data_IF_542692914888
#
_entry.id   IF_542692914888
#
_cell.length_a   1.000
_cell.length_b   1.000
_cell.length_c   1.000
_cell.angle_alpha   90.00
_cell.angle_beta   90.00
_cell.angle_gamma   90.00
#
_symmetry.space_group_name_H-M   'P 1'
#
loop_
_entity.id
_entity.type
_entity.pdbx_description
1 polymer ?
#
# COMPACT_ATOMS: atom_id res chain seq x y z
N UNK A 1 25.76 -6.18 39.61
CA UNK A 1 24.46 -6.85 38.80
C UNK A 1 23.64 -5.90 38.02
N UNK A 2 23.91 -4.59 38.31
CA UNK A 2 22.80 -3.64 37.41
C UNK A 2 22.96 -3.84 36.28
N UNK A 3 23.92 -4.15 35.35
CA UNK A 3 24.23 -3.41 33.57
C UNK A 3 23.26 -4.49 33.19
N UNK A 4 23.20 -5.79 33.79
CA UNK A 4 22.70 -7.02 32.70
C UNK A 4 21.01 -6.55 32.44
N UNK A 5 20.44 -6.39 33.76
CA UNK A 5 18.96 -6.36 33.79
C UNK A 5 18.26 -5.32 33.06
N UNK A 6 19.10 -3.41 33.17
CA UNK A 6 18.55 -2.69 32.09
C UNK A 6 18.87 -3.37 30.14
N UNK A 7 20.18 -3.63 30.20
CA UNK A 7 20.16 -4.02 28.48
C UNK A 7 19.17 -5.29 28.51
N UNK A 8 18.54 -5.86 29.42
CA UNK A 8 17.70 -6.72 29.27
C UNK A 8 16.09 -6.51 28.95
N UNK A 9 15.98 -5.35 29.89
CA UNK A 9 14.85 -4.51 29.66
C UNK A 9 14.43 -3.74 28.10
N UNK A 10 15.13 -3.22 28.10
CA UNK A 10 15.85 -1.83 27.07
C UNK A 10 15.36 -2.52 25.42
N UNK A 11 16.25 -4.22 25.38
CA UNK A 11 16.05 -5.07 24.20
C UNK A 11 14.43 -5.95 24.15
N UNK A 12 13.79 -6.01 25.34
CA UNK A 12 12.31 -6.27 25.56
C UNK A 12 11.94 -5.15 25.24
N UNK A 13 12.24 -4.12 25.48
CA UNK A 13 10.82 -2.79 25.48
C UNK A 13 11.39 -2.62 23.79
N UNK A 14 12.66 -2.83 23.48
CA UNK A 14 12.46 -2.76 21.56
C UNK A 14 12.07 -3.50 20.96
N UNK A 15 11.74 -4.99 21.22
CA UNK A 15 11.72 -5.89 20.46
C UNK A 15 10.04 -5.75 20.63
N UNK A 16 9.64 -4.97 21.63
CA UNK A 16 7.83 -5.16 21.92
C UNK A 16 7.31 -3.35 21.00
N UNK A 17 8.28 -2.93 20.86
CA UNK A 17 7.88 -1.46 20.21
C UNK A 17 8.56 -1.65 18.81
N UNK A 18 9.65 -2.51 18.29
CA UNK A 18 9.60 -2.91 17.09
C UNK A 18 8.51 -3.90 16.64
N UNK A 19 7.93 -4.70 17.45
CA UNK A 19 7.27 -5.78 16.82
C UNK A 19 5.48 -5.33 16.90
N UNK A 20 5.40 -4.02 17.84
CA UNK A 20 4.11 -3.57 17.88
C UNK A 20 4.31 -2.60 16.77
N UNK A 21 5.39 -1.55 16.10
CA UNK A 21 5.53 -0.39 15.05
C UNK A 21 5.17 -1.83 13.69
N UNK A 22 5.67 -2.81 13.64
CA UNK A 22 5.81 -3.60 12.48
C UNK A 22 4.33 -3.99 12.51
N UNK A 23 3.83 -4.49 13.63
CA UNK A 23 2.49 -4.84 13.43
C UNK A 23 1.82 -4.27 13.45
N UNK A 24 1.67 -2.52 14.12
CA UNK A 24 0.88 -1.02 13.95
C UNK A 24 0.65 -0.60 12.39
N UNK A 25 2.05 -0.80 11.80
CA UNK A 25 2.65 -0.30 10.02
C UNK A 25 1.62 -1.39 9.68
N UNK A 26 1.84 -2.72 9.39
CA UNK A 26 0.57 -3.68 8.80
C UNK A 26 -0.65 -3.45 8.73
N UNK A 27 -0.83 -3.20 9.80
CA UNK A 27 -2.35 -2.99 10.88
C UNK A 27 -3.05 -1.73 10.06
N UNK A 28 -2.31 -0.79 9.89
CA UNK A 28 -2.51 0.39 9.53
C UNK A 28 -2.71 0.33 7.75
N UNK A 29 -1.35 -0.05 7.36
CA UNK A 29 -1.87 -0.46 5.72
C UNK A 29 -3.10 -1.62 5.84
N UNK A 30 -3.46 -2.50 6.54
CA UNK A 30 -4.07 -3.40 5.85
C UNK A 30 -5.73 -2.35 6.59
N UNK A 31 -5.57 -1.64 7.48
CA UNK A 31 -7.21 -0.89 7.87
C UNK A 31 -6.61 0.19 6.61
N UNK A 32 -6.16 0.67 6.42
CA UNK A 32 -6.10 1.28 5.23
C UNK A 32 -6.41 0.90 3.85
N UNK A 33 -5.86 -0.01 3.63
CA UNK A 33 -6.30 -1.30 2.35
C UNK A 33 -7.84 -1.53 2.57
N UNK A 34 -8.41 -1.93 4.33
CA UNK A 34 -9.33 -2.53 4.06
C UNK A 34 -10.48 -1.00 3.85
N UNK A 35 -9.91 0.09 4.69
CA UNK A 35 -10.50 1.40 4.25
C UNK A 35 -11.01 1.83 3.12
N UNK A 36 -9.99 1.55 2.20
CA UNK A 36 -10.36 1.94 0.88
C UNK A 36 -11.08 0.57 0.45
N UNK A 37 -11.30 -0.60 0.62
CA UNK A 37 -11.84 -1.92 0.46
C UNK A 37 -13.62 -1.86 0.56
N UNK A 38 -13.49 -1.11 1.76
CA UNK A 38 -15.24 -0.89 2.13
C UNK A 38 -15.58 0.27 1.84
N UNK A 39 -14.52 1.17 1.13
CA UNK A 39 -15.39 1.98 0.42
C UNK A 39 -15.36 1.66 -1.02
N UNK A 40 -14.54 0.31 -1.51
CA UNK A 40 -14.92 -0.35 -2.82
C UNK A 40 -16.01 -1.34 -2.89
N UNK A 41 -17.17 -0.74 -2.01
CA UNK A 41 -18.31 -2.00 -2.24
C UNK A 41 -18.73 -1.89 -3.41
N UNK A 42 -19.32 -3.04 -4.60
CA UNK A 42 -19.28 -3.40 -5.77
C UNK A 42 -20.65 -2.87 -6.49
N UNK A 43 -19.92 -1.68 -6.91
CA UNK A 43 -21.09 -0.70 -7.35
C UNK A 43 -20.80 0.36 -8.54
N UNK A 44 -20.04 -0.36 -9.78
CA UNK A 44 -20.15 0.33 -11.02
C UNK A 44 -19.18 1.51 -10.67
N UNK A 45 -18.03 1.57 -11.27
CA UNK A 45 -17.16 2.65 -12.30
C UNK A 45 -16.54 3.53 -11.65
N UNK A 46 -15.35 3.73 -11.83
CA UNK A 46 -13.97 4.50 -12.04
C UNK A 46 -13.39 5.55 -11.20
N UNK A 47 -12.61 4.33 -10.00
CA UNK A 47 -11.47 4.57 -9.57
C UNK A 47 -12.04 5.09 -7.76
N UNK A 48 -11.84 4.70 -6.77
CA UNK A 48 -12.19 4.31 -5.19
C UNK A 48 -12.55 5.49 -4.83
N UNK A 49 -12.33 6.78 -4.97
CA UNK A 49 -13.40 7.66 -4.50
C UNK A 49 -14.04 8.34 -5.38
N UNK A 50 -13.89 7.82 -6.33
CA UNK A 50 -15.01 8.61 -7.95
C UNK A 50 -16.44 8.29 -8.30
N UNK A 51 -16.29 6.78 -7.92
CA UNK A 51 -17.76 6.03 -7.67
C UNK A 51 -18.57 6.96 -7.41
N UNK A 52 -19.58 6.88 -8.15
CA UNK A 52 -21.18 7.61 -8.01
C UNK A 52 -22.11 6.27 -7.41
N UNK A 53 -21.44 5.12 -6.82
CA UNK A 53 -22.67 4.50 -5.90
C UNK A 53 -21.32 3.96 -4.53
N UNK A 54 -22.11 4.53 -3.43
CA UNK A 54 -21.25 4.03 -2.24
C UNK A 54 -20.32 4.08 -1.84
N UNK A 55 -20.02 5.26 -2.10
CA UNK A 55 -18.69 6.18 -0.88
C UNK A 55 -19.30 6.80 -0.03
N UNK A 56 -18.30 6.91 1.04
CA UNK A 56 -18.19 7.94 1.92
C UNK A 56 -18.25 9.18 1.94
N UNK A 57 -17.39 9.49 0.49
CA UNK A 57 -16.97 10.70 0.05
C UNK A 57 -17.88 11.21 -1.51
N UNK A 58 -19.23 10.37 -1.47
CA UNK A 58 -20.25 10.34 -2.53
C UNK A 58 -20.87 12.06 -2.77
N UNK A 59 -20.72 13.08 -1.72
CA UNK A 59 -21.06 14.02 -1.50
C UNK A 59 -19.83 14.97 -2.26
N UNK A 60 -18.69 14.84 -2.01
CA UNK A 60 -17.11 15.78 -2.17
C UNK A 60 -17.56 15.56 -3.85
N UNK A 61 -16.96 17.21 -4.30
CA UNK A 61 -16.58 17.40 -5.58
C UNK A 61 -15.11 16.61 -6.05
N UNK A 62 -15.01 16.15 -7.18
CA UNK A 62 -13.85 15.72 -7.83
C UNK A 62 -12.43 16.25 -7.05
N UNK A 63 -12.61 17.29 -6.96
CA UNK A 63 -10.94 18.12 -6.72
C UNK A 63 -10.95 17.91 -5.01
N UNK A 64 -12.01 17.86 -4.23
CA UNK A 64 -11.84 17.26 -2.74
C UNK A 64 -11.43 15.79 -2.39
N UNK A 65 -11.72 14.32 -3.43
CA UNK A 65 -11.76 13.30 -3.83
C UNK A 65 -10.21 13.18 -4.42
N UNK A 66 -9.54 14.13 -4.87
CA UNK A 66 -8.24 14.12 -4.90
C UNK A 66 -7.39 14.67 -4.35
N UNK A 67 -7.48 15.63 -3.54
CA UNK A 67 -6.72 15.87 -2.24
C UNK A 67 -6.79 14.84 -1.00
N UNK A 68 -7.53 14.47 -1.02
CA UNK A 68 -7.98 13.04 0.14
C UNK A 68 -7.06 11.86 -0.52
N UNK A 69 -7.02 11.93 -1.76
CA UNK A 69 -5.99 11.12 -2.27
C UNK A 69 -4.80 11.09 -2.48
N UNK A 70 -4.44 12.10 -2.54
CA UNK A 70 -2.89 12.79 -2.31
C UNK A 70 -2.62 13.10 -0.87
N UNK A 71 -3.25 13.29 0.01
CA UNK A 71 -2.82 13.12 1.54
C UNK A 71 -2.93 11.43 2.05
N UNK A 72 -3.74 11.61 1.74
CA UNK A 72 -3.70 9.46 2.19
C UNK A 72 -2.39 8.89 1.38
N UNK A 73 -2.24 9.10 0.26
CA UNK A 73 -0.57 8.66 -0.99
C UNK A 73 0.76 9.35 0.00
N UNK A 74 0.44 10.82 0.36
CA UNK A 74 1.21 10.91 1.01
C UNK A 74 2.21 10.38 3.00
N UNK A 75 0.85 9.75 3.07
CA UNK A 75 0.11 9.12 4.35
C UNK A 75 1.26 7.99 4.39
N UNK A 76 0.64 6.93 2.74
CA UNK A 76 0.93 5.86 2.72
C UNK A 76 2.62 5.75 2.51
N UNK A 77 3.00 6.72 1.85
CA UNK A 77 4.42 6.61 1.17
C UNK A 77 5.41 6.76 2.75
N UNK A 78 4.63 7.50 3.84
CA UNK A 78 5.39 7.95 5.37
C UNK A 78 5.67 6.69 5.82
N UNK A 79 4.52 5.87 6.26
CA UNK A 79 4.44 4.80 6.86
C UNK A 79 5.21 3.63 6.29
N UNK A 80 5.38 3.79 4.91
CA UNK A 80 6.07 2.86 4.52
C UNK A 80 7.77 3.26 4.18
N UNK A 81 8.28 4.15 4.35
CA UNK A 81 9.30 4.23 4.81
C UNK A 81 10.33 4.21 5.80
N UNK A 82 8.79 4.67 6.97
CA UNK A 82 9.18 4.56 8.63
C UNK A 82 9.47 3.26 8.78
N UNK A 83 7.93 1.89 8.21
CA UNK A 83 8.26 0.94 7.99
C UNK A 83 9.56 0.05 7.90
N UNK A 84 9.81 0.63 6.73
CA UNK A 84 11.50 -0.16 6.09
C UNK A 84 12.50 0.25 6.95
N UNK A 85 12.64 1.93 7.37
CA UNK A 85 13.94 2.27 7.98
C UNK A 85 13.95 1.41 9.96
N UNK A 86 12.88 1.52 10.16
CA UNK A 86 12.65 0.57 11.47
C UNK A 86 13.20 -0.97 10.90
N UNK A 87 12.64 -1.52 10.16
CA UNK A 87 13.51 -3.16 9.80
C UNK A 87 14.85 -2.68 9.90
N UNK A 88 15.05 -2.03 8.95
CA UNK A 88 16.42 -1.97 8.44
C UNK A 88 17.57 -1.86 9.56
N UNK A 89 17.29 -0.67 10.33
CA UNK A 89 17.71 -0.37 11.36
C UNK A 89 17.75 -1.67 12.49
N UNK A 90 16.39 -1.88 12.78
CA UNK A 90 16.51 -3.78 13.75
C UNK A 90 17.53 -4.61 13.27
N UNK A 91 17.76 -4.83 11.62
CA UNK A 91 18.76 -5.92 11.27
C UNK A 91 19.82 -5.52 11.66
N UNK A 92 20.24 -4.21 10.75
CA UNK A 92 21.72 -3.70 11.75
C UNK A 92 22.13 -3.45 13.07
N UNK A 93 21.28 -3.40 14.07
CA UNK A 93 21.57 -3.41 15.25
C UNK A 93 21.61 -5.17 15.62
N UNK A 94 21.28 -6.04 14.83
CA UNK A 94 21.24 -7.88 14.94
C UNK A 94 22.19 -7.86 13.73
N UNK A 95 23.29 -7.19 13.58
CA UNK A 95 24.31 -7.77 12.62
C UNK A 95 23.27 -8.94 11.52
N UNK A 96 22.23 -8.37 10.97
CA UNK A 96 21.27 -9.66 9.85
C UNK A 96 21.94 -8.48 8.78
N UNK A 97 21.91 -9.80 7.16
CA UNK A 97 21.66 -8.92 6.42
C UNK A 97 20.43 -8.56 5.31
N UNK A 98 20.92 -7.73 4.71
CA UNK A 98 19.80 -6.69 4.70
C UNK A 98 18.86 -7.42 2.64
N UNK A 99 17.80 -7.62 2.82
CA UNK A 99 17.05 -7.86 1.64
C UNK A 99 17.31 -9.13 0.89
N UNK A 100 17.67 -10.10 2.05
CA UNK A 100 17.81 -11.46 1.36
C UNK A 100 16.88 -12.44 0.86
N UNK A 101 15.60 -11.79 1.25
CA UNK A 101 14.51 -12.31 0.75
C UNK A 101 13.81 -11.85 0.13
N UNK A 102 12.76 -12.54 -1.28
CA UNK A 102 11.98 -12.24 -1.79
C UNK A 102 11.10 -10.79 -1.48
N UNK A 103 10.17 -11.19 -0.13
CA UNK A 103 9.94 -10.05 0.69
C UNK A 103 10.39 -9.00 0.38
N UNK A 104 11.66 -9.08 1.29
CA UNK A 104 12.89 -7.57 1.45
C UNK A 104 13.09 -7.28 0.12
N UNK A 105 13.20 -7.70 -0.82
CA UNK A 105 13.15 -7.54 -2.06
C UNK A 105 12.53 -6.79 -2.43
N UNK A 106 11.35 -7.28 -2.91
CA UNK A 106 9.99 -7.07 -3.42
C UNK A 106 9.62 -5.89 -2.73
N UNK A 107 9.37 -5.74 -1.05
CA UNK A 107 8.98 -4.91 -0.06
C UNK A 107 9.89 -3.27 -0.69
N UNK A 108 10.83 -3.28 -0.72
CA UNK A 108 11.83 -2.10 -1.43
C UNK A 108 11.64 -2.03 -2.54
N UNK A 109 11.65 -2.58 -3.74
CA UNK A 109 10.71 -1.93 -4.83
C UNK A 109 9.71 -1.36 -5.00
N UNK A 110 8.44 -1.75 -4.13
CA UNK A 110 7.32 -1.23 -3.90
C UNK A 110 7.41 -0.25 -3.36
N UNK A 111 8.18 0.16 -1.93
CA UNK A 111 8.45 1.26 -1.46
C UNK A 111 9.08 2.41 -2.41
N UNK A 112 9.59 2.10 -3.70
CA UNK A 112 10.32 2.76 -4.58
C UNK A 112 9.11 3.29 -5.60
N UNK A 113 8.57 2.21 -5.88
CA UNK A 113 7.54 2.30 -6.90
C UNK A 113 6.65 3.30 -6.38
N UNK A 114 6.00 3.23 -4.89
CA UNK A 114 4.81 4.11 -4.55
C UNK A 114 5.67 5.37 -4.90
N UNK A 115 6.92 5.96 -4.03
CA UNK A 115 7.71 6.92 -4.29
C UNK A 115 7.69 7.65 -5.74
N UNK A 116 7.92 6.72 -6.44
CA UNK A 116 7.73 7.16 -7.94
C UNK A 116 6.59 7.41 -8.52
N UNK A 117 5.55 6.92 -8.44
CA UNK A 117 4.16 6.69 -8.50
C UNK A 117 3.65 8.36 -8.12
N UNK A 118 3.82 8.51 -6.80
CA UNK A 118 3.46 9.56 -6.23
C UNK A 118 3.48 11.12 -7.07
N UNK A 119 5.24 11.25 -7.19
CA UNK A 119 6.05 12.39 -7.86
C UNK A 119 5.27 12.13 -9.19
N UNK A 120 5.45 10.90 -10.05
CA UNK A 120 4.93 11.03 -11.48
C UNK A 120 2.92 11.54 -11.26
N UNK A 121 2.87 11.30 -10.45
CA UNK A 121 1.11 12.06 -10.14
C UNK A 121 1.17 13.15 -10.67
N UNK A 122 2.54 14.36 -9.93
CA UNK A 122 2.93 15.68 -10.24
C UNK A 122 1.90 16.31 -11.65
N UNK A 123 2.02 15.97 -12.49
CA UNK A 123 1.79 16.53 -13.80
C UNK A 123 0.36 16.45 -14.22
N UNK A 124 -0.39 15.47 -13.15
CA UNK A 124 -2.22 15.80 -13.25
C UNK A 124 -2.48 16.90 -12.30
N UNK A 125 -2.04 17.84 -11.43
CA UNK A 125 -2.26 18.90 -10.56
C UNK A 125 -1.24 20.07 -11.38
N UNK A 126 -0.27 19.78 -11.81
CA UNK A 126 0.13 20.70 -12.65
C UNK A 126 1.00 20.66 -13.94
N UNK A 127 -0.10 20.78 -14.49
CA UNK A 127 -0.32 20.23 -16.09
C UNK A 127 1.36 21.27 -16.99
N UNK A 128 1.79 21.58 -16.28
CA UNK A 128 2.70 22.53 -16.98
C UNK A 128 4.29 21.58 -16.87
N UNK A 129 4.40 20.54 -16.15
CA UNK A 129 5.02 19.60 -15.99
C UNK A 129 5.06 18.58 -17.10
N UNK A 130 4.22 18.39 -18.08
CA UNK A 130 3.84 17.60 -18.94
C UNK A 130 3.51 17.83 -20.05
N UNK A 131 4.15 18.96 -20.21
CA UNK A 131 3.80 19.95 -21.89
C UNK A 131 4.29 18.79 -22.93
N UNK A 132 2.95 18.75 -23.83
CA UNK A 132 2.81 17.94 -24.90
C UNK A 132 2.05 16.85 -24.70
N UNK A 133 1.57 16.66 -23.11
CA UNK A 133 0.81 15.30 -22.96
C UNK A 133 -0.30 15.68 -22.75
N UNK A 134 -1.52 15.03 -23.10
CA UNK A 134 -2.87 15.30 -22.84
C UNK A 134 -3.26 14.87 -21.52
N UNK A 135 -4.26 15.08 -20.85
CA UNK A 135 -4.63 15.34 -19.32
C UNK A 135 -5.61 13.64 -19.65
N UNK A 136 -5.77 13.61 -20.46
CA UNK A 136 -6.60 12.12 -20.43
C UNK A 136 -5.31 11.09 -20.45
N UNK A 137 -4.39 11.22 -21.08
CA UNK A 137 -3.06 10.20 -21.46
C UNK A 137 -2.48 9.92 -20.24
N UNK A 138 -2.12 11.69 -19.25
CA UNK A 138 -1.53 11.37 -18.34
C UNK A 138 -2.49 10.27 -17.01
N UNK A 139 -3.93 10.42 -16.83
CA UNK A 139 -4.53 9.87 -16.19
C UNK A 139 -4.65 8.34 -16.57
N UNK A 140 -4.55 8.00 -18.12
CA UNK A 140 -4.71 6.73 -18.20
C UNK A 140 -2.94 6.38 -17.86
N UNK A 141 -2.06 6.51 -17.94
CA UNK A 141 -0.83 6.06 -17.50
C UNK A 141 -0.49 5.54 -15.88
N UNK A 142 -0.70 6.83 -15.15
CA UNK A 142 -1.10 7.13 -13.75
C UNK A 142 -1.52 5.93 -13.34
N UNK A 143 -2.84 5.80 -14.05
CA UNK A 143 -3.74 4.76 -13.32
C UNK A 143 -3.09 3.29 -14.04
N UNK A 144 -2.63 3.21 -14.97
CA UNK A 144 -2.25 1.73 -15.73
C UNK A 144 -1.23 1.61 -14.26
N UNK A 145 0.12 2.71 -13.68
CA UNK A 145 1.16 1.92 -13.13
C UNK A 145 0.94 2.22 -11.68
N UNK A 146 -0.15 2.52 -11.62
CA UNK A 146 -0.83 2.47 -10.10
C UNK A 146 -1.28 1.32 -9.63
N UNK A 147 -1.75 0.56 -10.70
CA UNK A 147 -2.78 -0.60 -10.68
C UNK A 147 -1.27 -1.49 -10.24
N UNK A 148 -0.40 -1.49 -11.05
CA UNK A 148 0.87 -2.43 -11.08
C UNK A 148 1.41 -2.12 -9.78
N UNK A 149 1.76 -0.84 -9.65
CA UNK A 149 2.26 -1.03 -7.85
C UNK A 149 1.60 -1.27 -6.86
N UNK A 150 -0.17 -1.52 -7.25
CA UNK A 150 -0.86 -1.73 -6.24
C UNK A 150 -0.40 -3.57 -6.08
N UNK A 151 -0.78 -4.05 -7.49
CA UNK A 151 -0.46 -5.57 -7.36
C UNK A 151 0.80 -6.17 -6.73
N UNK A 152 1.99 -5.27 -7.49
CA UNK A 152 3.46 -5.42 -6.56
C UNK A 152 3.22 -5.32 -5.03
N UNK A 153 2.44 -4.08 -4.28
CA UNK A 153 2.60 -4.43 -3.00
C UNK A 153 1.99 -5.56 -2.16
N UNK A 154 0.74 -5.86 -2.94
CA UNK A 154 0.02 -6.92 -2.68
C UNK A 154 0.61 -8.14 -2.66
N UNK A 155 1.77 -8.63 -3.45
CA UNK A 155 2.55 -9.52 -3.34
C UNK A 155 3.39 -9.40 -2.67
N UNK A 156 4.40 -8.25 -2.69
CA UNK A 156 5.06 -8.54 -1.54
C UNK A 156 4.50 -8.38 0.35
N UNK A 157 2.95 -8.39 0.74
CA UNK A 157 2.55 -8.16 1.52
C UNK A 157 2.37 -10.38 1.85
N UNK A 158 1.97 -10.82 0.68
CA UNK A 158 1.67 -12.00 0.45
C UNK A 158 2.94 -13.37 1.19
N UNK A 159 3.73 -12.54 0.72
CA UNK A 159 5.04 -12.82 0.81
C UNK A 159 5.68 -12.89 2.27
N UNK A 160 5.32 -11.23 2.95
CA UNK A 160 5.27 -11.15 4.21
C UNK A 160 4.83 -12.04 5.28
N UNK A 161 3.30 -12.57 4.61
CA UNK A 161 2.54 -13.33 5.80
C UNK A 161 2.99 -14.66 5.37
N UNK A 162 3.61 -14.99 4.39
CA UNK A 162 4.43 -15.92 4.02
C UNK A 162 5.80 -16.07 4.59
N UNK A 163 6.23 -15.34 5.38
CA UNK A 163 7.47 -15.35 5.74
C UNK A 163 7.72 -16.12 7.65
N UNK A 164 8.56 -16.62 7.93
CA UNK A 164 9.15 -17.70 9.03
C UNK A 164 8.53 -16.92 10.15
N UNK A 165 8.65 -15.80 10.02
CA UNK A 165 8.33 -15.16 11.65
C UNK A 165 7.15 -14.92 11.44
N UNK A 166 5.53 -14.45 10.31
CA UNK A 166 4.68 -14.36 10.32
C UNK A 166 3.68 -15.85 10.42
N UNK A 167 4.08 -16.32 10.18
CA UNK A 167 3.65 -18.20 10.25
C UNK A 167 3.96 -18.69 11.53
N UNK A 168 5.03 -18.35 12.48
CA UNK A 168 5.05 -18.27 13.81
C UNK A 168 4.82 -17.83 15.00
N UNK A 169 4.01 -16.27 14.73
CA UNK A 169 3.79 -15.81 15.01
C UNK A 169 1.85 -15.60 15.41
N UNK A 170 1.49 -16.09 14.16
CA UNK A 170 -0.36 -16.11 14.29
C UNK A 170 -1.13 -17.58 14.10
N UNK A 171 -2.23 -17.81 14.32
CA UNK A 171 -2.46 -19.14 14.07
C UNK A 171 -3.11 -19.07 12.71
N UNK A 172 -3.18 -20.75 12.37
CA UNK A 172 -3.26 -20.98 11.15
C UNK A 172 -4.62 -20.20 10.38
N UNK A 173 -5.73 -20.10 11.01
CA UNK A 173 -7.02 -19.48 10.88
C UNK A 173 -6.49 -18.11 10.05
N UNK A 174 -6.15 -17.47 11.25
CA UNK A 174 -5.99 -16.12 11.19
C UNK A 174 -4.46 -15.70 9.74
N UNK A 175 -3.81 -16.28 9.36
CA UNK A 175 -3.01 -16.50 8.44
C UNK A 175 -3.77 -16.58 7.28
N UNK A 176 -4.76 -18.12 7.11
CA UNK A 176 -5.59 -18.35 5.88
C UNK A 176 -6.47 -16.83 5.56
N UNK A 177 -7.29 -16.10 6.40
CA UNK A 177 -8.60 -14.90 6.30
C UNK A 177 -7.10 -13.77 5.96
N UNK A 178 -5.95 -13.41 6.21
CA UNK A 178 -5.39 -12.35 6.43
C UNK A 178 -4.90 -12.97 4.71
N UNK A 179 -4.52 -13.35 4.28
CA UNK A 179 -3.90 -13.96 2.85
C UNK A 179 -4.74 -14.41 1.77
N UNK A 180 -6.15 -14.57 2.16
CA UNK A 180 -7.40 -14.48 1.36
C UNK A 180 -7.69 -13.06 1.43
N UNK A 181 -7.81 -12.00 2.71
CA UNK A 181 -8.11 -11.10 2.67
C UNK A 181 -7.46 -10.13 1.56
N UNK A 182 -5.98 -10.28 1.85
CA UNK A 182 -5.05 -9.55 0.33
C UNK A 182 -5.41 -9.72 -0.91
N UNK A 183 -5.62 -10.87 -1.07
CA UNK A 183 -5.86 -11.94 -2.36
C UNK A 183 -7.15 -11.12 -3.41
N UNK A 184 -8.57 -11.20 -2.11
CA UNK A 184 -9.76 -10.88 -2.89
C UNK A 184 -9.70 -9.04 -2.87
N UNK A 185 -8.49 -8.86 -2.29
CA UNK A 185 -8.47 -7.03 -2.69
C UNK A 185 -7.84 -7.17 -3.62
N UNK A 186 -6.23 -7.76 -3.92
CA UNK A 186 -5.96 -7.45 -5.26
C UNK A 186 -6.45 -7.44 -6.70
N UNK A 187 -7.94 -8.83 -6.22
CA UNK A 187 -8.56 -8.89 -7.63
C UNK A 187 -9.53 -7.56 -7.47
N UNK A 188 -9.90 -7.60 -6.54
CA UNK A 188 -11.35 -6.58 -6.49
C UNK A 188 -10.62 -4.85 -7.42
N UNK A 189 -9.77 -4.63 -6.84
CA UNK A 189 -9.29 -3.44 -7.41
C UNK A 189 -8.80 -3.67 -8.94
N UNK A 190 -7.80 -4.66 -9.44
CA UNK A 190 -7.79 -5.25 -10.58
C UNK A 190 -8.80 -5.64 -11.49
N UNK A 191 -10.06 -5.88 -10.81
CA UNK A 191 -10.95 -6.08 -11.60
C UNK A 191 -11.70 -4.62 -12.10
N UNK A 192 -11.93 -3.80 -10.94
CA UNK A 192 -12.54 -2.34 -11.65
C UNK A 192 -11.71 -1.68 -12.10
N UNK A 193 -10.09 -1.94 -12.05
CA UNK A 193 -9.82 -0.53 -12.78
C UNK A 193 -9.45 -1.08 -14.55
N UNK A 194 -9.53 -2.70 -14.48
CA UNK A 194 -9.64 -2.57 -15.49
C UNK A 194 -10.71 -2.78 -16.78
N UNK A 195 -12.18 -2.95 -15.72
CA UNK A 195 -13.31 -2.84 -16.11
C UNK A 195 -13.96 -1.31 -16.91
N UNK A 196 -12.88 -0.53 -15.70
CA UNK A 196 -12.94 0.95 -16.46
C UNK A 196 -12.78 1.29 -17.25
N UNK A 197 -11.33 0.88 -18.10
CA UNK A 197 -10.75 0.75 -19.46
C UNK A 197 -11.65 0.18 -20.26
N UNK A 198 -12.13 -1.08 -20.14
CA UNK A 198 -12.46 -2.05 -21.23
C UNK A 198 -14.18 -1.23 -21.74
N UNK A 199 -14.58 -0.72 -20.27
CA UNK A 199 -16.41 -0.01 -20.32
C UNK A 199 -15.88 1.57 -21.05
N UNK A 200 -15.21 1.80 -21.10
CA UNK A 200 -14.74 3.82 -22.11
C UNK A 200 -14.44 3.35 -23.50
N UNK A 201 -13.87 2.21 -23.83
CA UNK A 201 -13.39 1.72 -25.19
C UNK A 201 -14.82 1.25 -26.03
N UNK A 202 -15.87 0.75 -25.42
CA UNK A 202 -17.22 0.33 -26.46
C UNK A 202 -17.86 1.57 -26.36
N UNK A 203 -18.10 2.54 -25.41
CA UNK A 203 -18.75 3.25 -25.67
C UNK A 203 -17.91 4.89 -26.56
N UNK A 204 -17.03 4.61 -27.30
CA UNK A 204 -15.76 5.24 -28.30
C UNK A 204 -15.40 4.56 -30.00
N UNK A 205 -16.33 2.75 -30.14
CA UNK A 205 -16.49 2.24 -30.81
C UNK A 205 -17.81 2.68 -31.51
#
# INVERSE_FOLDING_TARGET
>A
MVYNKENGSELRVYAWTSTASAVLSHCLCVVFTVFIAVLSRPGTKAILIFSPYGSLLKKFPHKTKGRVHWFLQVLCVSCAVLGLAAIFYNKHLNGKPHFTSWHGLLGLLTVCAVGLQSVAALPLVYHSLAKGWSLAKLKRYHTATGLVTYLLGSASLLLGLSSAWFTGSVGEYSWYLSALCCALNALIIMNQVSSAYTSKKRLQS
#
